data_IF_627532423422
#
_entry.id   IF_627532423422
#
_cell.length_a   1.000
_cell.length_b   1.000
_cell.length_c   1.000
_cell.angle_alpha   90.00
_cell.angle_beta   90.00
_cell.angle_gamma   90.00
#
_symmetry.space_group_name_H-M   'P 1'
#
loop_
_entity.id
_entity.type
_entity.pdbx_description
1 polymer ?
#
# COMPACT_ATOMS: atom_id res chain seq x y z
N UNK A 1 -48.78 52.50 -15.71
CA UNK A 1 -48.08 52.71 -14.74
C UNK A 1 -48.44 52.19 -13.08
N UNK A 2 -47.09 51.67 -13.38
CA UNK A 2 -46.66 50.64 -11.90
C UNK A 2 -47.44 49.87 -11.23
N UNK A 3 -47.67 48.26 -11.41
CA UNK A 3 -47.46 47.58 -9.71
C UNK A 3 -46.69 46.06 -9.76
N UNK A 4 -45.97 46.12 -8.72
CA UNK A 4 -45.31 45.28 -8.15
C UNK A 4 -44.09 44.44 -9.13
N UNK A 5 -42.83 44.47 -8.78
CA UNK A 5 -41.67 43.72 -8.64
C UNK A 5 -42.00 43.53 -7.15
N UNK A 6 -42.08 42.70 -6.61
CA UNK A 6 -41.64 41.62 -5.51
C UNK A 6 -41.83 39.96 -5.87
N UNK A 7 -40.37 40.28 -5.34
CA UNK A 7 -39.96 38.83 -4.50
C UNK A 7 -40.13 37.39 -5.07
N UNK A 8 -39.39 37.10 -5.89
CA UNK A 8 -38.86 35.24 -5.14
C UNK A 8 -37.55 35.36 -5.06
N UNK A 9 -37.06 35.67 -3.93
CA UNK A 9 -35.76 35.62 -3.18
C UNK A 9 -36.16 34.50 -2.65
N UNK A 10 -35.53 33.16 -2.12
CA UNK A 10 -35.76 31.78 -1.47
C UNK A 10 -36.51 30.85 -1.75
N UNK A 11 -36.10 29.52 -1.88
CA UNK A 11 -36.57 28.54 -2.16
C UNK A 11 -35.51 27.68 -2.23
N UNK A 12 -34.42 26.99 -1.43
CA UNK A 12 -33.25 26.41 -1.27
C UNK A 12 -32.05 27.05 -0.17
N UNK A 13 -32.62 27.33 0.65
CA UNK A 13 -31.30 27.54 1.47
C UNK A 13 -31.67 26.15 2.25
N UNK A 14 -31.25 25.22 2.17
CA UNK A 14 -31.74 24.08 2.66
C UNK A 14 -30.35 24.13 3.64
N UNK A 15 -31.01 23.54 5.08
CA UNK A 15 -29.59 23.65 6.53
C UNK A 15 -28.68 22.46 5.80
N UNK A 16 -27.51 23.28 5.26
CA UNK A 16 -26.23 21.97 4.96
C UNK A 16 -25.90 22.23 6.30
N UNK A 17 -25.95 20.52 6.44
CA UNK A 17 -25.01 19.84 8.02
C UNK A 17 -23.94 20.18 7.35
N UNK A 18 -23.22 20.32 8.64
CA UNK A 18 -21.45 20.75 8.16
C UNK A 18 -20.98 19.21 9.42
N UNK A 19 -21.61 18.09 9.57
CA UNK A 19 -21.30 17.38 10.64
C UNK A 19 -20.16 16.61 10.10
N UNK A 20 -20.09 16.25 8.39
CA UNK A 20 -19.15 15.47 7.82
C UNK A 20 -17.74 15.89 7.54
N UNK A 21 -18.24 17.44 8.07
CA UNK A 21 -16.93 18.29 7.69
C UNK A 21 -16.43 18.30 9.33
N UNK A 22 -17.25 18.29 10.13
CA UNK A 22 -16.54 17.92 11.48
C UNK A 22 -15.92 16.82 11.55
N UNK A 23 -16.77 15.47 11.09
CA UNK A 23 -15.97 14.48 11.19
C UNK A 23 -14.80 14.12 10.33
N UNK A 24 -14.51 15.15 9.25
CA UNK A 24 -13.58 15.14 8.05
C UNK A 24 -11.91 15.70 9.06
N UNK A 25 -12.02 16.88 9.86
CA UNK A 25 -11.42 17.68 10.72
C UNK A 25 -10.96 16.97 11.91
N UNK A 26 -12.05 15.93 12.59
CA UNK A 26 -11.08 15.22 13.85
C UNK A 26 -10.43 14.01 12.92
N UNK A 27 -10.78 13.44 11.84
CA UNK A 27 -10.01 12.09 11.47
C UNK A 27 -8.57 12.99 10.95
N UNK A 28 -8.15 14.01 10.56
CA UNK A 28 -7.50 14.69 10.00
C UNK A 28 -6.11 15.23 11.01
N UNK A 29 -7.13 15.35 12.59
CA UNK A 29 -6.54 15.71 13.71
C UNK A 29 -5.97 14.71 14.50
N UNK A 30 -6.68 13.31 14.08
CA UNK A 30 -6.15 11.96 14.80
C UNK A 30 -4.73 11.37 13.71
N UNK A 31 -4.82 11.82 12.58
CA UNK A 31 -4.13 11.20 11.84
C UNK A 31 -2.64 11.28 12.12
N UNK A 32 -1.70 10.97 12.49
CA UNK A 32 -0.48 10.78 12.72
C UNK A 32 0.48 10.89 11.55
N UNK A 33 -0.08 10.52 10.21
CA UNK A 33 0.70 11.33 9.01
C UNK A 33 0.14 11.74 7.96
N UNK A 34 0.21 12.58 7.53
CA UNK A 34 -0.69 13.21 6.45
C UNK A 34 0.13 13.65 5.30
N UNK A 35 0.40 12.38 4.39
CA UNK A 35 1.16 13.45 2.95
C UNK A 35 0.58 13.92 2.27
N UNK A 36 1.55 14.73 1.45
CA UNK A 36 1.24 16.35 0.71
C UNK A 36 0.32 16.26 -0.40
N UNK A 37 0.01 14.99 -1.19
CA UNK A 37 -0.85 15.31 -2.53
C UNK A 37 -2.14 14.68 -1.73
N UNK A 38 -1.99 13.78 -0.86
CA UNK A 38 -3.11 13.65 -0.77
C UNK A 38 -3.49 14.67 0.46
N UNK A 39 -3.75 15.53 1.27
CA UNK A 39 -4.14 16.61 1.76
C UNK A 39 -4.22 17.57 0.75
N UNK A 40 -3.87 17.87 0.08
CA UNK A 40 -3.54 18.87 -0.87
C UNK A 40 -5.58 18.15 -1.78
N UNK A 41 -5.32 17.22 -2.34
CA UNK A 41 -6.34 17.06 -3.14
C UNK A 41 -7.58 16.70 -1.59
N UNK A 42 -7.68 16.81 -1.15
CA UNK A 42 -8.36 16.91 0.41
C UNK A 42 -8.94 18.19 0.65
N UNK A 43 -8.24 19.17 1.01
CA UNK A 43 -8.27 20.28 0.91
C UNK A 43 -9.31 21.41 -0.70
N UNK A 44 -8.71 20.80 -1.71
CA UNK A 44 -8.99 21.32 -2.61
C UNK A 44 -10.97 20.38 -3.26
N UNK A 45 -11.07 19.27 -2.65
CA UNK A 45 -12.30 18.94 -2.95
C UNK A 45 -13.43 19.94 -1.15
N UNK A 46 -12.52 19.68 -0.35
CA UNK A 46 -13.72 20.88 0.54
C UNK A 46 -13.59 22.26 0.13
N UNK A 47 -12.95 22.82 -0.42
CA UNK A 47 -12.77 24.17 -0.93
C UNK A 47 -13.89 24.02 -2.22
N UNK A 48 -13.96 23.68 -2.95
CA UNK A 48 -15.01 22.80 -4.26
C UNK A 48 -16.01 22.83 -3.55
N UNK A 49 -16.44 21.96 -2.18
CA UNK A 49 -17.87 21.81 -1.79
C UNK A 49 -18.32 23.29 -1.24
N UNK A 50 -17.16 24.06 -0.38
CA UNK A 50 -18.11 25.31 0.25
C UNK A 50 -17.96 26.54 -1.21
N UNK A 51 -17.98 26.26 -2.49
CA UNK A 51 -17.27 27.37 -3.36
C UNK A 51 -17.08 28.07 -2.98
N UNK A 52 -15.93 27.80 -2.14
CA UNK A 52 -14.94 28.92 -1.76
C UNK A 52 -13.53 29.23 -3.03
N UNK A 53 -13.64 28.99 -4.07
CA UNK A 53 -13.15 29.06 -5.20
C UNK A 53 -14.15 28.63 -6.16
N UNK A 54 -15.12 30.00 -6.92
CA UNK A 54 -15.80 30.07 -7.88
C UNK A 54 -14.74 29.85 -9.40
N UNK A 55 -13.86 29.42 -9.01
CA UNK A 55 -12.48 29.06 -10.35
C UNK A 55 -13.42 28.70 -11.42
N UNK A 56 -13.39 29.45 -12.79
CA UNK A 56 -13.99 29.30 -13.49
C UNK A 56 -15.54 30.10 -13.99
N UNK A 57 -15.80 30.24 -13.13
CA UNK A 57 -17.38 30.50 -13.21
C UNK A 57 -18.53 29.31 -13.56
N UNK A 58 -17.85 28.97 -12.80
CA UNK A 58 -18.75 26.90 -12.65
C UNK A 58 -19.90 27.49 -12.21
N UNK A 59 -20.81 26.85 -12.18
CA UNK A 59 -21.94 26.69 -11.47
C UNK A 59 -22.42 25.82 -10.34
N UNK A 60 -22.57 25.85 -8.95
CA UNK A 60 -22.43 25.23 -8.00
C UNK A 60 -23.09 23.47 -8.07
N UNK A 61 -23.83 23.59 -9.01
CA UNK A 61 -25.24 22.89 -9.52
C UNK A 61 -24.61 21.50 -9.83
N UNK A 62 -25.08 20.64 -9.70
CA UNK A 62 -24.16 19.54 -9.91
C UNK A 62 -24.76 18.74 -10.96
N UNK A 63 -25.75 18.98 -11.98
CA UNK A 63 -26.38 18.93 -13.01
C UNK A 63 -25.52 19.48 -14.39
N UNK A 64 -24.67 20.54 -14.06
CA UNK A 64 -24.12 21.76 -14.75
C UNK A 64 -22.53 21.10 -14.71
N UNK A 65 -22.38 19.95 -13.74
CA UNK A 65 -20.86 20.11 -13.99
C UNK A 65 -20.40 17.94 -14.21
N UNK A 66 -21.86 17.09 -13.52
CA UNK A 66 -21.62 15.67 -13.47
C UNK A 66 -21.18 15.25 -14.85
N UNK A 67 -20.64 14.03 -14.68
CA UNK A 67 -20.38 13.40 -16.10
C UNK A 67 -21.29 12.62 -16.16
N UNK A 68 -21.77 12.48 -17.76
CA UNK A 68 -22.41 11.17 -18.03
C UNK A 68 -22.42 10.81 -19.74
N UNK A 69 -22.29 10.03 -20.31
CA UNK A 69 -22.42 9.31 -22.23
C UNK A 69 -22.91 10.53 -22.83
N UNK A 70 -24.02 11.26 -22.40
CA UNK A 70 -24.97 12.00 -23.49
C UNK A 70 -23.91 13.32 -23.25
N UNK A 71 -23.84 14.22 -22.18
CA UNK A 71 -22.70 14.84 -21.74
C UNK A 71 -21.76 15.21 -22.63
N UNK A 72 -20.89 13.96 -22.96
CA UNK A 72 -19.44 13.38 -23.34
C UNK A 72 -19.60 13.68 -25.26
N UNK A 73 -20.22 12.70 -25.35
CA UNK A 73 -20.54 12.16 -26.30
C UNK A 73 -21.58 12.72 -27.39
N UNK A 74 -22.72 13.47 -26.54
CA UNK A 74 -23.19 14.24 -27.85
C UNK A 74 -23.51 15.42 -27.48
N UNK A 75 -23.11 16.01 -26.50
CA UNK A 75 -23.05 17.59 -26.23
C UNK A 75 -21.20 18.32 -26.22
N UNK A 76 -20.18 16.96 -26.06
CA UNK A 76 -19.20 17.33 -26.52
C UNK A 76 -18.28 18.27 -25.21
N UNK A 77 -18.83 18.36 -24.14
CA UNK A 77 -18.25 18.83 -22.34
C UNK A 77 -17.12 18.09 -22.49
N UNK A 78 -16.15 18.11 -22.42
CA UNK A 78 -14.62 16.94 -22.21
C UNK A 78 -14.44 17.47 -21.06
N UNK A 79 -14.75 18.63 -20.03
CA UNK A 79 -14.11 19.14 -19.24
C UNK A 79 -14.74 18.67 -18.23
N UNK A 80 -16.11 18.14 -18.37
CA UNK A 80 -17.21 16.84 -17.25
C UNK A 80 -15.83 16.03 -16.59
N UNK A 81 -15.03 15.48 -17.73
CA UNK A 81 -14.58 14.15 -17.55
C UNK A 81 -13.56 14.61 -16.56
N UNK A 82 -12.77 15.46 -16.15
CA UNK A 82 -11.33 15.87 -15.59
C UNK A 82 -12.42 16.57 -14.29
N UNK A 83 -13.17 17.53 -13.88
CA UNK A 83 -13.82 18.33 -13.09
C UNK A 83 -14.66 17.37 -12.16
N UNK A 84 -16.13 16.75 -13.00
CA UNK A 84 -16.98 15.53 -11.73
C UNK A 84 -16.11 15.19 -10.57
N UNK A 85 -15.41 14.49 -10.53
CA UNK A 85 -14.41 13.64 -9.23
C UNK A 85 -14.27 14.60 -8.32
N UNK A 86 -14.23 16.00 -8.30
CA UNK A 86 -14.50 17.23 -7.28
C UNK A 86 -15.35 17.19 -6.47
N UNK A 87 -16.46 17.11 -7.39
CA UNK A 87 -17.63 17.70 -7.08
C UNK A 87 -18.41 17.02 -6.30
N UNK A 88 -18.91 17.25 -5.07
CA UNK A 88 -19.75 16.21 -4.34
C UNK A 88 -21.29 17.15 -3.85
N UNK A 89 -22.13 16.09 -3.93
CA UNK A 89 -23.26 16.82 -3.29
C UNK A 89 -24.11 17.38 -2.22
N UNK A 90 -23.14 16.26 -0.98
CA UNK A 90 -23.54 16.75 0.28
C UNK A 90 -22.93 16.16 1.30
N UNK A 91 -22.75 16.77 2.54
CA UNK A 91 -21.14 16.96 3.19
C UNK A 91 -21.11 15.23 4.02
N UNK A 92 -22.06 14.48 3.67
CA UNK A 92 -21.44 13.11 4.71
C UNK A 92 -20.75 12.19 3.42
N UNK A 93 -21.74 12.43 2.39
CA UNK A 93 -20.72 12.09 0.67
C UNK A 93 -19.46 12.53 0.36
N UNK A 94 -18.79 13.62 0.45
CA UNK A 94 -17.62 14.06 0.82
C UNK A 94 -16.36 13.87 2.32
N UNK A 95 -17.21 13.54 3.16
CA UNK A 95 -16.88 13.08 4.71
C UNK A 95 -16.16 11.89 4.26
N UNK A 96 -17.18 10.51 3.74
CA UNK A 96 -17.02 9.29 3.40
C UNK A 96 -15.95 9.25 2.61
N UNK A 97 -16.40 9.75 0.99
CA UNK A 97 -14.96 9.83 0.11
C UNK A 97 -13.76 10.39 0.40
N UNK A 98 -13.37 11.47 1.52
CA UNK A 98 -11.93 12.18 1.77
C UNK A 98 -11.60 11.13 3.01
N UNK A 99 -12.42 10.04 4.10
CA UNK A 99 -11.68 9.59 4.68
C UNK A 99 -11.45 8.32 4.46
N UNK A 100 -11.85 7.93 3.29
CA UNK A 100 -11.60 6.74 2.77
C UNK A 100 -10.23 6.79 1.68
N UNK A 101 -10.38 7.79 1.34
CA UNK A 101 -8.93 8.46 0.36
C UNK A 101 -7.89 8.84 1.14
N UNK A 102 -8.08 9.80 2.60
CA UNK A 102 -6.68 9.75 3.07
C UNK A 102 -6.12 8.25 3.91
N UNK A 103 -7.21 7.49 4.30
CA UNK A 103 -6.36 5.99 4.50
C UNK A 103 -5.66 5.21 3.49
N UNK A 104 -6.01 5.24 2.43
CA UNK A 104 -5.55 4.85 0.78
C UNK A 104 -4.28 5.87 0.39
N UNK A 105 -4.12 7.04 0.54
CA UNK A 105 -3.20 8.03 0.40
C UNK A 105 -1.82 7.77 1.09
N UNK A 106 -2.11 7.79 2.34
CA UNK A 106 -2.18 7.37 3.75
C UNK A 106 -0.77 5.97 3.62
N UNK A 107 -1.26 5.19 2.50
CA UNK A 107 -1.04 3.66 1.99
C UNK A 107 0.01 3.89 0.90
N UNK A 108 -0.47 4.62 -0.23
CA UNK A 108 -0.06 4.57 -1.50
C UNK A 108 0.95 5.78 -1.90
N UNK A 109 0.77 7.35 -1.02
CA UNK A 109 1.67 7.91 -1.13
C UNK A 109 3.04 7.83 -0.53
N UNK A 110 2.70 7.10 0.39
CA UNK A 110 4.05 6.93 1.20
C UNK A 110 4.98 5.96 0.45
N UNK A 111 3.90 4.78 -0.27
CA UNK A 111 4.95 3.65 -1.14
C UNK A 111 5.37 4.17 -2.45
N UNK A 112 4.57 5.34 -3.09
CA UNK A 112 5.15 5.64 -4.55
C UNK A 112 5.43 6.81 -4.46
N UNK A 113 5.35 7.43 -3.42
CA UNK A 113 5.47 9.19 -3.50
C UNK A 113 4.83 9.89 -3.71
N UNK A 114 5.07 11.06 -3.10
CA UNK A 114 3.58 11.73 -4.14
C UNK A 114 3.84 12.46 -5.38
N UNK A 115 4.86 12.47 -6.06
CA UNK A 115 4.92 12.86 -7.59
C UNK A 115 4.44 11.75 -8.73
N UNK A 116 4.38 10.49 -7.75
CA UNK A 116 4.07 9.18 -8.44
C UNK A 116 2.90 9.29 -8.51
N UNK A 117 2.56 9.40 -7.15
CA UNK A 117 1.06 9.33 -6.03
C UNK A 117 0.07 10.70 -7.30
N UNK A 118 0.78 11.57 -7.37
CA UNK A 118 -0.17 12.73 -7.81
C UNK A 118 -0.40 12.51 -9.58
N UNK A 119 0.93 11.53 -10.39
CA UNK A 119 0.18 11.16 -11.58
C UNK A 119 -0.36 10.13 -11.62
N UNK A 120 -0.60 8.98 -10.98
CA UNK A 120 -1.64 7.71 -10.81
C UNK A 120 -3.14 8.60 -10.42
N UNK A 121 -3.22 9.36 -9.40
CA UNK A 121 -4.28 10.12 -9.55
C UNK A 121 -5.11 10.73 -10.70
N UNK A 122 -4.45 11.21 -11.39
CA UNK A 122 -4.40 12.19 -12.73
C UNK A 122 -5.18 10.86 -13.58
N UNK A 123 -4.27 9.76 -14.10
CA UNK A 123 -5.01 9.00 -14.83
C UNK A 123 -5.87 8.30 -14.01
N UNK A 124 -5.92 7.64 -12.93
CA UNK A 124 -7.09 7.11 -12.40
C UNK A 124 -8.59 8.02 -12.45
N UNK A 125 -8.19 9.05 -12.20
CA UNK A 125 -9.60 10.00 -12.41
C UNK A 125 -9.94 10.31 -14.28
N UNK A 126 -9.13 10.39 -15.16
CA UNK A 126 -9.36 10.22 -16.71
C UNK A 126 -9.54 8.49 -17.21
N UNK A 127 -8.96 8.43 -16.33
CA UNK A 127 -9.56 7.13 -17.02
C UNK A 127 -10.92 6.12 -16.18
N UNK A 128 -10.94 6.61 -15.20
CA UNK A 128 -12.40 5.83 -14.43
C UNK A 128 -13.64 7.00 -15.24
N UNK A 129 -13.57 8.22 -15.33
CA UNK A 129 -14.72 9.21 -16.45
C UNK A 129 -14.42 8.44 -17.67
N UNK A 130 -14.03 8.05 -18.29
CA UNK A 130 -13.94 7.22 -19.66
C UNK A 130 -14.28 5.89 -19.40
N UNK A 131 -13.94 5.14 -18.45
CA UNK A 131 -14.81 4.01 -18.45
C UNK A 131 -16.17 4.01 -18.32
N UNK A 132 -16.76 5.00 -17.30
CA UNK A 132 -17.95 5.66 -17.09
C UNK A 132 -18.59 5.50 -18.28
N UNK A 133 -18.45 6.31 -19.39
CA UNK A 133 -18.79 7.08 -20.50
C UNK A 133 -19.32 5.31 -21.73
N UNK A 134 -18.05 4.53 -21.44
CA UNK A 134 -17.77 3.60 -22.19
C UNK A 134 -18.96 2.58 -21.76
N UNK A 135 -19.12 2.34 -20.08
CA UNK A 135 -19.90 1.51 -19.92
C UNK A 135 -21.77 1.93 -19.94
N UNK A 136 -21.54 3.21 -19.74
CA UNK A 136 -22.78 3.52 -19.93
C UNK A 136 -23.45 3.59 -21.44
N UNK A 137 -22.42 3.96 -22.42
CA UNK A 137 -22.83 3.22 -23.98
C UNK A 137 -23.02 1.78 -24.10
N UNK A 138 -22.25 0.87 -23.25
CA UNK A 138 -22.47 -0.33 -23.02
C UNK A 138 -23.85 -0.93 -22.00
N UNK A 139 -23.93 -0.37 -21.68
CA UNK A 139 -24.76 -0.74 -20.30
C UNK A 139 -26.72 -0.21 -21.47
N UNK A 140 -26.62 0.90 -22.75
CA UNK A 140 -27.44 1.74 -23.12
C UNK A 140 -27.93 0.58 -23.83
N UNK A 141 -26.82 0.12 -24.75
CA UNK A 141 -26.91 -1.29 -26.01
C UNK A 141 -27.41 -1.93 -25.45
N UNK A 142 -26.57 -2.88 -24.94
CA UNK A 142 -26.99 -4.05 -24.10
C UNK A 142 -28.64 -4.36 -23.37
N UNK A 143 -28.76 -3.74 -23.08
CA UNK A 143 -29.87 -3.51 -22.03
C UNK A 143 -30.97 -2.95 -22.80
N UNK A 144 -31.12 -2.32 -23.66
CA UNK A 144 -31.97 -1.51 -24.53
C UNK A 144 -32.49 -0.33 -23.53
N UNK A 145 -32.31 0.28 -23.19
CA UNK A 145 -32.53 1.23 -21.84
C UNK A 145 -32.05 2.54 -22.15
N UNK A 146 -31.80 3.56 -22.84
CA UNK A 146 -31.54 4.82 -22.97
C UNK A 146 -31.20 5.34 -21.67
N UNK A 147 -31.70 5.53 -20.70
CA UNK A 147 -31.59 6.45 -19.33
C UNK A 147 -30.44 6.09 -18.64
N UNK A 148 -29.43 4.57 -19.25
CA UNK A 148 -27.93 4.58 -18.85
C UNK A 148 -27.18 5.63 -19.48
N UNK A 149 -27.26 6.41 -20.53
CA UNK A 149 -27.20 7.67 -21.89
C UNK A 149 -26.95 8.65 -20.66
N UNK A 150 -28.04 9.10 -19.41
CA UNK A 150 -28.27 10.20 -18.70
C UNK A 150 -28.01 9.98 -17.52
N UNK A 151 -27.00 8.89 -16.86
CA UNK A 151 -26.85 8.42 -15.71
C UNK A 151 -25.84 9.67 -15.49
N UNK A 152 -26.15 10.69 -14.36
CA UNK A 152 -24.99 11.49 -13.66
C UNK A 152 -24.19 11.03 -13.12
N UNK A 153 -23.07 10.69 -12.70
CA UNK A 153 -21.87 11.01 -11.66
C UNK A 153 -21.12 11.92 -11.45
N UNK A 154 -21.36 12.46 -10.32
CA UNK A 154 -20.06 13.22 -9.52
C UNK A 154 -19.11 12.27 -8.42
N UNK A 155 -17.96 13.17 -7.94
CA UNK A 155 -17.75 13.04 -6.37
C UNK A 155 -16.49 11.45 -7.08
N UNK A 156 -15.30 11.60 -5.88
CA UNK A 156 -13.95 10.76 -5.85
C UNK A 156 -14.37 9.55 -5.81
N UNK A 157 -15.25 8.97 -5.79
CA UNK A 157 -15.69 7.40 -5.35
C UNK A 157 -15.24 6.70 -6.70
N UNK A 158 -15.07 6.96 -8.14
CA UNK A 158 -15.15 6.42 -8.80
C UNK A 158 -13.23 5.60 -8.39
N UNK A 159 -12.32 7.76 -8.47
CA UNK A 159 -11.16 7.33 -8.14
C UNK A 159 -10.62 6.49 -6.55
N UNK A 160 -11.18 6.26 -5.78
CA UNK A 160 -11.34 5.52 -4.60
C UNK A 160 -11.53 4.20 -4.46
N UNK A 161 -12.41 3.74 -5.79
CA UNK A 161 -12.37 2.05 -5.61
C UNK A 161 -11.51 2.14 -6.52
N UNK A 162 -10.88 2.63 -7.33
CA UNK A 162 -9.39 2.26 -8.42
C UNK A 162 -8.40 2.00 -7.21
N UNK A 163 -8.46 3.09 -6.57
CA UNK A 163 -6.88 3.32 -5.47
C UNK A 163 -7.34 1.77 -4.38
N UNK A 164 -8.46 1.45 -3.74
CA UNK A 164 -8.93 0.69 -3.49
C UNK A 164 -8.33 -0.84 -4.06
N UNK A 165 -9.16 -0.99 -5.25
CA UNK A 165 -8.22 -2.48 -5.95
C UNK A 165 -6.57 -2.19 -5.54
N UNK A 166 -6.16 -1.23 -6.13
CA UNK A 166 -4.83 -0.91 -5.96
C UNK A 166 -3.83 -1.52 -4.48
N UNK A 167 -4.83 -0.52 -3.71
CA UNK A 167 -4.13 -0.71 -2.16
C UNK A 167 -4.42 -2.14 -1.87
N UNK A 168 -5.41 -2.70 -2.59
CA UNK A 168 -5.63 -4.51 -1.50
C UNK A 168 -4.43 -5.50 -2.67
N UNK A 169 -4.25 -4.90 -3.73
CA UNK A 169 -2.75 -5.94 -4.21
C UNK A 169 -1.40 -5.38 -3.89
N UNK A 170 -1.15 -4.23 -3.37
CA UNK A 170 0.32 -3.41 -2.86
C UNK A 170 0.42 -3.57 -1.14
N UNK A 171 -0.74 -3.71 -0.50
CA UNK A 171 -0.80 -3.53 1.22
C UNK A 171 -1.68 -4.58 1.13
N UNK A 172 -1.17 -6.05 1.03
CA UNK A 172 -2.42 -6.67 1.31
C UNK A 172 -2.15 -6.69 2.56
N UNK A 173 -3.45 -6.58 3.56
CA UNK A 173 -3.83 -7.03 4.77
C UNK A 173 -3.24 -8.87 5.22
N UNK A 174 -1.63 -8.38 6.15
CA UNK A 174 -1.82 -10.00 6.51
C UNK A 174 -2.85 -10.39 7.64
N UNK A 175 -3.85 -10.38 7.97
CA UNK A 175 -4.72 -10.49 8.70
C UNK A 175 -6.67 -10.40 8.27
N UNK A 176 -7.54 -10.86 9.14
CA UNK A 176 -8.65 -11.00 8.94
C UNK A 176 -9.15 -9.38 8.60
N UNK A 177 -9.37 -9.39 6.86
CA UNK A 177 -10.02 -8.24 6.92
C UNK A 177 -11.34 -8.14 6.88
N UNK A 178 -11.89 -7.31 8.22
CA UNK A 178 -13.20 -7.44 8.94
C UNK A 178 -13.90 -6.17 8.22
N UNK A 179 -15.33 -6.97 7.04
CA UNK A 179 -16.11 -5.51 6.41
C UNK A 179 -17.09 -5.19 7.37
N UNK A 180 -17.01 -4.31 8.28
CA UNK A 180 -17.78 -3.46 8.94
C UNK A 180 -17.28 -3.99 10.60
N UNK A 181 -16.26 -4.34 10.47
CA UNK A 181 -15.23 -4.73 11.74
C UNK A 181 -15.28 -5.92 12.43
N UNK A 182 -16.33 -6.61 11.89
CA UNK A 182 -16.74 -7.80 12.40
C UNK A 182 -17.18 -9.06 11.18
N UNK A 183 -17.28 -9.08 9.96
CA UNK A 183 -17.52 -10.02 8.67
C UNK A 183 -16.16 -10.52 8.66
N UNK A 184 -15.22 -11.47 8.91
CA UNK A 184 -14.34 -11.36 7.97
C UNK A 184 -14.26 -12.03 6.48
N UNK A 185 -13.85 -11.23 5.59
CA UNK A 185 -14.19 -11.10 4.48
C UNK A 185 -12.99 -11.31 3.60
N UNK A 186 -12.16 -12.00 2.34
CA UNK A 186 -11.72 -12.00 1.81
C UNK A 186 -10.80 -11.00 1.03
N UNK A 187 -9.65 -10.31 0.84
CA UNK A 187 -9.66 -9.00 0.62
C UNK A 187 -9.98 -8.79 -0.88
N UNK A 188 -9.57 -10.02 -1.70
CA UNK A 188 -10.14 -9.69 -3.26
C UNK A 188 -11.71 -9.90 -3.42
N UNK A 189 -12.72 -10.02 -2.35
CA UNK A 189 -13.96 -9.60 -2.35
C UNK A 189 -14.52 -8.48 -1.33
N UNK A 190 -13.80 -7.88 -0.90
CA UNK A 190 -13.79 -6.65 0.10
C UNK A 190 -14.26 -5.44 -0.99
N UNK A 191 -14.00 -5.32 -1.98
CA UNK A 191 -14.42 -3.88 -3.17
C UNK A 191 -15.88 -4.65 -3.50
N UNK A 192 -15.88 -5.42 -3.71
CA UNK A 192 -17.06 -5.91 -4.60
C UNK A 192 -18.26 -6.12 -3.39
N UNK A 193 -18.14 -6.43 -2.01
CA UNK A 193 -19.07 -6.33 -0.96
C UNK A 193 -19.61 -5.15 -1.12
N UNK A 194 -18.34 -4.26 -1.09
CA UNK A 194 -18.67 -2.66 -0.78
C UNK A 194 -19.82 -2.22 -1.96
N UNK A 195 -19.51 -2.29 -3.11
CA UNK A 195 -19.96 -1.81 -4.38
C UNK A 195 -21.95 -1.86 -4.25
N UNK A 196 -21.99 -3.59 -3.79
CA UNK A 196 -23.50 -4.02 -3.49
C UNK A 196 -23.97 -3.21 -2.24
N UNK A 197 -23.29 -3.10 -1.14
CA UNK A 197 -23.71 -2.49 0.35
C UNK A 197 -24.01 -0.95 -0.54
N UNK A 198 -22.56 -0.16 -0.35
CA UNK A 198 -23.45 1.27 -1.12
C UNK A 198 -24.71 1.39 -1.85
N UNK A 199 -24.54 0.77 -2.73
CA UNK A 199 -25.74 0.45 -3.50
C UNK A 199 -26.98 0.59 -2.68
N UNK A 200 -27.03 -0.25 -2.19
CA UNK A 200 -28.40 -0.50 -1.29
C UNK A 200 -28.91 0.48 -0.25
N UNK A 201 -27.71 1.00 0.59
CA UNK A 201 -27.62 2.61 1.29
C UNK A 201 -27.81 3.65 0.63
N UNK A 202 -27.41 3.84 -0.08
CA UNK A 202 -27.40 4.79 -0.91
C UNK A 202 -27.99 5.14 -2.47
N UNK A 203 -29.45 4.46 -2.58
CA UNK A 203 -29.07 3.94 -3.89
C UNK A 203 -29.34 5.11 -5.50
N UNK A 204 -28.89 6.12 -4.67
CA UNK A 204 -28.80 7.38 -5.82
C UNK A 204 -27.45 7.89 -6.25
N UNK A 205 -26.45 7.30 -5.45
CA UNK A 205 -25.07 7.16 -6.44
C UNK A 205 -24.96 6.16 -7.40
N UNK A 206 -24.19 6.51 -8.67
CA UNK A 206 -23.55 6.30 -9.62
C UNK A 206 -22.94 4.82 -9.36
N UNK A 207 -23.76 3.86 -9.55
CA UNK A 207 -23.72 2.38 -9.62
C UNK A 207 -21.85 2.26 -10.81
N UNK A 208 -22.49 2.50 -11.94
CA UNK A 208 -22.11 2.55 -13.48
C UNK A 208 -20.40 3.45 -12.68
N UNK A 209 -20.36 4.40 -11.81
CA UNK A 209 -19.57 5.20 -11.57
C UNK A 209 -18.14 4.52 -10.69
N UNK A 210 -19.17 4.01 -9.72
CA UNK A 210 -18.42 2.53 -8.85
C UNK A 210 -17.62 1.62 -9.47
N UNK A 211 -18.52 1.24 -10.78
CA UNK A 211 -17.98 -0.18 -11.37
C UNK A 211 -16.93 0.36 -12.21
N UNK A 212 -16.69 1.35 -12.60
CA UNK A 212 -15.98 2.42 -13.98
C UNK A 212 -14.61 2.13 -13.06
N UNK A 213 -14.62 2.69 -12.07
CA UNK A 213 -13.23 2.49 -10.60
C UNK A 213 -12.91 1.46 -10.54
N UNK A 214 -13.39 0.25 -10.24
CA UNK A 214 -13.16 -1.08 -9.95
C UNK A 214 -12.57 -1.76 -11.42
N UNK A 215 -13.02 -1.41 -12.19
CA UNK A 215 -12.82 -1.85 -13.99
C UNK A 215 -11.35 -1.46 -13.97
N UNK A 216 -11.37 0.32 -13.64
CA UNK A 216 -9.89 0.69 -14.14
C UNK A 216 -8.90 0.22 -13.16
N UNK A 217 -8.97 0.44 -11.78
CA UNK A 217 -8.31 -0.27 -11.07
C UNK A 217 -7.55 -1.90 -11.09
N UNK A 218 -8.44 -2.48 -11.64
CA UNK A 218 -8.06 -4.20 -12.46
C UNK A 218 -7.15 -3.94 -13.69
N UNK A 219 -7.40 -2.77 -14.41
CA UNK A 219 -6.37 -2.75 -15.25
C UNK A 219 -4.90 -3.38 -14.78
N UNK A 220 -4.38 -3.83 -16.18
CA UNK A 220 -2.79 -4.55 -15.86
C UNK A 220 -1.88 -3.47 -16.23
N UNK A 221 -2.39 -2.53 -16.66
CA UNK A 221 -1.67 -1.62 -17.14
C UNK A 221 -0.87 -0.56 -16.03
N UNK A 222 -1.08 -0.31 -14.99
CA UNK A 222 -1.01 0.18 -13.45
C UNK A 222 0.10 -0.70 -12.61
N UNK A 223 -0.02 -2.08 -12.83
CA UNK A 223 1.42 -2.82 -12.29
C UNK A 223 2.42 -2.91 -12.79
N UNK A 224 2.04 -2.70 -14.60
CA UNK A 224 3.47 -2.52 -15.39
C UNK A 224 4.04 -1.07 -15.88
N UNK A 225 3.27 -0.16 -16.23
CA UNK A 225 3.62 1.10 -16.32
C UNK A 225 3.84 2.13 -15.42
N UNK A 226 3.31 1.92 -14.05
CA UNK A 226 3.70 2.67 -12.76
C UNK A 226 4.41 2.01 -11.76
N UNK A 227 4.58 0.77 -11.39
CA UNK A 227 6.06 -0.35 -11.25
C UNK A 227 6.97 0.08 -11.78
N UNK A 228 7.04 -0.12 -13.40
CA UNK A 228 8.35 -0.62 -14.61
C UNK A 228 8.70 -1.72 -14.11
N UNK A 229 7.36 -2.89 -13.69
CA UNK A 229 8.29 -4.25 -13.28
C UNK A 229 9.27 -5.03 -14.22
N UNK A 230 10.51 -4.07 -13.87
CA UNK A 230 11.46 -5.13 -13.49
C UNK A 230 12.19 -4.94 -11.79
N UNK A 231 12.03 -5.67 -11.20
CA UNK A 231 12.67 -5.86 -9.75
C UNK A 231 14.23 -5.14 -10.02
N UNK A 232 14.40 -3.82 -9.32
CA UNK A 232 15.82 -3.15 -9.41
C UNK A 232 16.19 -2.58 -8.11
N UNK A 233 16.70 -3.10 -7.27
CA UNK A 233 17.32 -2.47 -5.90
C UNK A 233 18.76 -2.77 -5.45
N UNK A 234 19.42 -1.98 -6.05
CA UNK A 234 20.09 -1.03 -5.70
C UNK A 234 21.20 -0.33 -6.57
N UNK A 235 21.75 0.33 -5.84
CA UNK A 235 23.04 1.53 -7.09
C UNK A 235 23.71 2.42 -5.78
N UNK A 236 24.91 1.50 -6.03
CA UNK A 236 26.10 1.43 -5.59
C UNK A 236 26.81 2.32 -6.04
N UNK A 237 27.22 3.94 -5.75
CA UNK A 237 28.43 4.89 -6.48
C UNK A 237 29.78 4.45 -5.81
N UNK A 238 30.75 4.43 -6.87
CA UNK A 238 32.21 5.19 -6.67
C UNK A 238 32.30 6.51 -5.32
N UNK A 239 32.40 6.51 -4.37
CA UNK A 239 32.92 6.97 -2.92
C UNK A 239 31.56 6.98 -2.30
N UNK A 240 31.33 5.58 -2.40
CA UNK A 240 30.50 5.30 -0.55
C UNK A 240 28.80 5.69 -0.75
N UNK A 241 28.65 6.39 -1.75
CA UNK A 241 27.05 7.17 -1.41
C UNK A 241 26.34 5.84 -2.29
N UNK A 242 25.49 5.26 -1.13
CA UNK A 242 24.27 4.96 -1.87
C UNK A 242 23.39 5.50 -2.64
N UNK A 243 22.63 5.10 -3.44
CA UNK A 243 21.24 5.88 -4.26
C UNK A 243 20.33 4.61 -4.28
N UNK A 244 19.51 4.83 -4.58
CA UNK A 244 18.56 4.05 -4.88
C UNK A 244 17.53 4.91 -6.02
N UNK A 245 17.45 4.03 -6.86
CA UNK A 245 16.64 4.96 -8.31
C UNK A 245 15.73 3.66 -8.48
N UNK A 246 14.00 4.08 -8.95
CA UNK A 246 13.17 3.22 -9.62
C UNK A 246 13.60 2.35 -10.63
N UNK A 247 13.13 1.16 -10.89
CA UNK A 247 12.81 0.77 -11.93
C UNK A 247 12.98 1.15 -13.33
N UNK A 248 14.26 1.17 -14.01
CA UNK A 248 13.52 2.21 -15.32
C UNK A 248 14.36 1.29 -16.30
N UNK A 249 14.42 1.47 -17.55
CA UNK A 249 14.54 0.51 -18.90
C UNK A 249 15.93 1.00 -18.59
N UNK A 250 16.60 -0.04 -18.59
CA UNK A 250 18.02 -0.22 -18.59
C UNK A 250 18.68 0.79 -20.04
N UNK A 251 17.88 0.27 -21.49
CA UNK A 251 17.67 1.10 -22.49
C UNK A 251 18.21 1.96 -22.63
N UNK A 252 17.44 3.04 -22.09
CA UNK A 252 17.30 4.54 -21.81
C UNK A 252 18.34 5.24 -21.56
N UNK A 253 19.37 4.39 -21.01
CA UNK A 253 20.79 4.91 -20.36
C UNK A 253 21.74 4.88 -20.96
N UNK A 254 22.85 5.88 -20.71
CA UNK A 254 24.45 5.90 -21.38
C UNK A 254 25.00 4.83 -20.52
N UNK A 255 25.97 3.83 -20.83
CA UNK A 255 26.90 3.04 -20.08
C UNK A 255 27.78 4.35 -19.77
N UNK A 256 28.23 3.34 -18.60
CA UNK A 256 29.59 4.04 -17.82
C UNK A 256 31.02 4.05 -18.72
N UNK A 257 31.75 5.06 -18.53
CA UNK A 257 32.83 4.60 -19.21
C UNK A 257 33.48 3.94 -18.46
N UNK A 258 35.11 3.41 -19.00
CA UNK A 258 36.17 2.38 -18.30
C UNK A 258 36.65 3.08 -16.59
N UNK A 259 36.39 4.55 -16.42
CA UNK A 259 36.72 4.88 -15.44
C UNK A 259 35.31 5.17 -14.12
N UNK A 260 34.39 4.17 -14.44
CA UNK A 260 32.81 4.13 -13.74
C UNK A 260 32.54 6.06 -13.76
N UNK A 261 33.07 6.48 -14.87
CA UNK A 261 32.50 7.97 -15.25
C UNK A 261 31.14 8.49 -16.28
N UNK A 262 30.48 9.09 -16.16
CA UNK A 262 29.49 9.75 -17.04
C UNK A 262 29.88 10.83 -18.09
N UNK A 263 29.22 11.02 -19.29
CA UNK A 263 29.39 12.26 -20.31
C UNK A 263 28.66 13.36 -19.58
N UNK A 264 27.54 13.04 -18.61
CA UNK A 264 26.91 14.17 -18.35
C UNK A 264 27.81 14.52 -16.57
N UNK A 265 28.15 15.37 -16.16
CA UNK A 265 28.59 15.87 -14.82
C UNK A 265 26.43 16.02 -14.03
N UNK A 266 25.54 15.68 -14.67
CA UNK A 266 24.44 15.74 -14.24
C UNK A 266 23.58 14.24 -14.03
N UNK A 267 24.54 13.02 -14.08
CA UNK A 267 24.29 11.44 -13.73
C UNK A 267 24.96 11.56 -12.95
N UNK A 268 25.39 10.31 -12.91
CA UNK A 268 26.26 9.15 -11.71
C UNK A 268 25.75 7.43 -12.14
N UNK A 269 27.18 7.06 -12.32
CA UNK A 269 27.37 6.13 -12.48
C UNK A 269 27.19 4.54 -11.49
N UNK A 270 25.88 3.62 -11.94
CA UNK A 270 25.42 2.79 -11.00
C UNK A 270 26.15 1.63 -11.65
N UNK A 271 26.97 0.78 -10.78
CA UNK A 271 27.77 -0.31 -11.29
C UNK A 271 26.84 -1.41 -11.13
N UNK A 272 26.65 -1.52 -9.15
CA UNK A 272 25.26 -2.60 -8.80
C UNK A 272 23.74 -2.66 -9.15
N UNK A 273 24.11 -2.17 -10.48
CA UNK A 273 22.49 -2.11 -11.36
C UNK A 273 21.86 -3.02 -11.59
N UNK A 274 19.97 -3.12 -12.02
CA UNK A 274 19.55 -4.05 -12.54
C UNK A 274 20.09 -4.57 -13.68
N UNK A 275 21.05 -3.67 -14.75
CA UNK A 275 20.97 -3.43 -15.86
C UNK A 275 22.38 -4.46 -15.83
N UNK A 276 22.34 -5.09 -17.76
CA UNK A 276 23.56 -5.96 -17.58
C UNK A 276 24.82 -5.44 -17.54
N UNK A 277 24.80 -4.45 -17.55
CA UNK A 277 26.22 -3.04 -17.71
C UNK A 277 25.56 -1.99 -16.77
N UNK A 278 26.76 -1.26 -16.35
CA UNK A 278 26.73 -0.40 -15.47
C UNK A 278 26.26 1.15 -16.56
N UNK A 279 25.34 1.37 -15.89
CA UNK A 279 24.41 2.91 -16.52
C UNK A 279 24.50 4.25 -15.73
N UNK A 280 24.57 5.40 -16.56
CA UNK A 280 24.29 6.38 -16.00
C UNK A 280 22.97 6.73 -15.56
N UNK A 281 22.99 7.00 -14.32
CA UNK A 281 21.27 7.57 -13.69
C UNK A 281 21.87 9.31 -13.83
N UNK A 282 20.97 9.69 -14.09
CA UNK A 282 20.47 11.58 -13.72
C UNK A 282 20.32 11.40 -12.15
N UNK A 283 20.73 12.21 -11.94
CA UNK A 283 20.15 12.70 -10.34
C UNK A 283 18.47 13.19 -10.17
N UNK A 284 18.09 13.81 -11.05
CA UNK A 284 16.48 14.03 -11.08
C UNK A 284 16.12 12.60 -10.53
N UNK A 285 16.41 11.07 -10.91
CA UNK A 285 15.88 10.17 -10.78
C UNK A 285 16.26 9.15 -9.82
N UNK A 286 17.73 10.07 -8.70
CA UNK A 286 18.19 9.45 -7.73
C UNK A 286 17.29 10.04 -6.46
N UNK A 287 17.34 9.02 -5.66
CA UNK A 287 16.76 9.13 -4.15
C UNK A 287 17.82 9.08 -3.13
N UNK A 288 18.50 10.29 -2.13
CA UNK A 288 19.23 9.98 -1.58
C UNK A 288 19.11 9.23 -0.25
N UNK A 289 18.78 7.99 0.09
CA UNK A 289 18.27 7.22 0.93
C UNK A 289 18.95 7.26 2.42
N UNK A 290 18.48 7.91 3.04
CA UNK A 290 18.86 8.00 4.31
C UNK A 290 18.42 6.46 5.14
N UNK A 291 19.78 5.99 5.33
CA UNK A 291 19.90 4.67 6.29
C UNK A 291 18.72 5.22 7.71
N UNK A 292 17.31 5.09 7.46
CA UNK A 292 17.41 5.31 8.75
C UNK A 292 15.19 5.23 9.02
N UNK A 293 15.18 3.74 8.93
CA UNK A 293 13.63 3.25 8.38
C UNK A 293 13.61 2.40 7.59
N UNK A 294 14.41 1.66 6.72
CA UNK A 294 14.30 0.78 6.27
C UNK A 294 15.18 -0.24 7.25
N UNK A 295 14.41 -1.64 7.50
CA UNK A 295 14.59 -3.05 8.02
C UNK A 295 15.78 -3.16 6.35
N UNK A 296 16.99 -3.16 7.31
CA UNK A 296 18.00 -4.27 6.45
C UNK A 296 17.47 -5.56 6.68
N UNK A 297 16.68 -5.74 4.92
CA UNK A 297 16.59 -6.74 4.27
C UNK A 297 18.15 -7.09 3.46
N UNK A 298 19.14 -6.80 4.51
CA UNK A 298 20.55 -7.00 3.88
C UNK A 298 21.65 -7.67 5.02
N UNK A 299 20.82 -8.58 6.14
CA UNK A 299 21.62 -9.78 6.12
C UNK A 299 20.92 -11.07 5.57
N UNK A 300 21.55 -11.93 5.09
CA UNK A 300 20.92 -12.69 4.79
C UNK A 300 19.70 -13.74 4.64
N UNK A 301 18.58 -13.58 3.90
CA UNK A 301 17.48 -14.43 3.71
C UNK A 301 17.77 -15.41 4.69
N UNK A 302 17.86 -15.49 5.96
CA UNK A 302 17.62 -17.07 6.42
C UNK A 302 16.60 -17.70 4.81
N UNK A 303 17.18 -18.24 4.75
CA UNK A 303 16.59 -19.13 3.57
C UNK A 303 14.94 -19.91 4.11
N UNK A 304 14.12 -19.06 3.79
CA UNK A 304 12.76 -19.26 3.87
C UNK A 304 13.04 -20.72 2.91
N UNK A 305 12.84 -21.80 3.32
CA UNK A 305 13.56 -23.15 1.99
C UNK A 305 12.62 -22.64 1.26
N UNK A 306 12.83 -22.72 0.13
CA UNK A 306 11.91 -22.67 -1.22
C UNK A 306 11.23 -23.59 -1.47
N UNK A 307 9.91 -23.86 -0.65
CA UNK A 307 9.25 -24.76 -0.84
C UNK A 307 8.99 -24.55 -2.36
N UNK A 308 10.13 -25.55 -3.50
CA UNK A 308 9.59 -25.72 -5.20
C UNK A 308 8.55 -26.24 -5.01
N UNK A 309 7.21 -25.50 -6.47
CA UNK A 309 5.92 -26.81 -5.90
C UNK A 309 5.89 -27.82 -6.02
N UNK A 310 7.21 -28.85 -6.16
CA UNK A 310 7.23 -29.84 -6.34
C UNK A 310 8.38 -30.64 -5.00
N UNK A 311 8.34 -29.72 -3.62
CA UNK A 311 8.50 -30.15 -2.73
C UNK A 311 7.34 -31.16 -2.04
N UNK A 312 7.57 -32.89 -2.33
CA UNK A 312 6.91 -33.27 -1.15
C UNK A 312 7.69 -33.53 0.23
N UNK A 313 6.52 -33.64 1.21
CA UNK A 313 7.41 -34.05 2.52
C UNK A 313 8.30 -35.22 2.17
N UNK A 314 9.01 -35.59 3.11
CA UNK A 314 9.74 -37.00 3.14
C UNK A 314 8.99 -37.67 3.66
N UNK A 315 8.57 -38.62 3.70
CA UNK A 315 7.42 -39.57 4.43
C UNK A 315 7.96 -39.72 5.66
N UNK A 316 9.37 -39.80 5.84
CA UNK A 316 10.33 -40.25 7.06
C UNK A 316 11.03 -38.98 7.43
N UNK A 317 10.35 -38.31 8.48
CA UNK A 317 11.75 -37.21 9.21
C UNK A 317 12.32 -37.59 10.15
N UNK A 318 13.34 -36.92 9.99
CA UNK A 318 14.58 -37.37 10.84
C UNK A 318 13.96 -36.69 12.02
N UNK A 319 14.34 -37.10 13.18
CA UNK A 319 14.45 -36.02 14.58
C UNK A 319 15.84 -35.50 14.81
N UNK A 320 16.12 -34.09 14.42
CA UNK A 320 17.59 -33.43 14.79
C UNK A 320 17.63 -33.02 15.82
N UNK A 321 16.45 -32.40 16.86
CA UNK A 321 16.27 -32.19 17.67
C UNK A 321 15.19 -32.58 18.45
N UNK A 322 15.14 -33.00 20.21
CA UNK A 322 14.20 -34.31 20.86
C UNK A 322 14.21 -35.59 20.41
N UNK A 323 15.15 -36.12 21.74
CA UNK A 323 14.99 -37.93 21.61
C UNK A 323 14.95 -38.31 22.84
N UNK A 324 14.54 -37.67 23.82
CA UNK A 324 14.05 -38.72 25.00
C UNK A 324 13.12 -37.74 25.74
N UNK A 325 12.01 -37.02 25.15
CA UNK A 325 10.80 -36.38 26.30
C UNK A 325 11.09 -35.07 26.54
N UNK A 326 10.29 -34.40 26.97
CA UNK A 326 10.08 -33.31 27.86
C UNK A 326 10.90 -33.38 29.29
N UNK A 327 11.29 -32.40 29.40
CA UNK A 327 12.19 -32.05 30.65
C UNK A 327 13.65 -30.91 30.58
N UNK A 328 14.27 -30.60 31.55
CA UNK A 328 15.32 -29.23 31.42
C UNK A 328 16.44 -30.36 31.26
N UNK A 329 16.90 -31.62 30.96
CA UNK A 329 17.84 -32.16 30.90
C UNK A 329 18.29 -31.24 28.89
N UNK A 330 19.41 -31.38 29.25
CA UNK A 330 20.44 -30.99 27.55
C UNK A 330 20.07 -31.95 25.95
N UNK A 331 19.10 -33.06 26.56
CA UNK A 331 18.78 -33.66 25.84
C UNK A 331 16.92 -34.10 25.00
N UNK A 332 16.94 -32.97 25.97
CA UNK A 332 14.95 -32.60 26.46
C UNK A 332 14.56 -30.97 25.83
N UNK A 333 13.31 -31.01 25.85
CA UNK A 333 12.75 -29.54 25.42
C UNK A 333 11.53 -29.34 26.18
N UNK A 334 11.26 -28.53 26.75
CA UNK A 334 9.45 -28.29 27.53
C UNK A 334 9.13 -26.89 26.76
N UNK A 335 8.04 -27.13 25.98
CA UNK A 335 7.31 -25.80 25.57
C UNK A 335 8.10 -25.07 24.72
N UNK A 336 9.02 -25.45 23.77
CA UNK A 336 9.42 -25.01 22.86
C UNK A 336 8.74 -23.70 21.57
N UNK A 337 9.19 -22.42 21.43
CA UNK A 337 8.53 -21.78 20.66
C UNK A 337 8.52 -21.67 19.60
N UNK A 338 10.42 -20.76 19.55
CA UNK A 338 10.93 -20.30 17.76
C UNK A 338 12.48 -21.17 17.62
N UNK A 339 12.51 -21.24 16.72
CA UNK A 339 14.05 -21.80 15.93
C UNK A 339 14.64 -21.30 15.09
N UNK A 340 15.93 -21.38 15.06
CA UNK A 340 16.52 -20.63 13.94
C UNK A 340 17.68 -21.97 13.46
N UNK A 341 17.77 -22.11 12.36
CA UNK A 341 18.86 -22.95 11.74
C UNK A 341 20.03 -22.38 10.64
N UNK A 342 21.35 -22.84 11.11
CA UNK A 342 22.31 -21.79 10.81
C UNK A 342 22.91 -22.76 9.05
N UNK A 343 24.16 -22.00 8.71
CA UNK A 343 24.42 -22.48 7.33
C UNK A 343 25.14 -23.56 7.49
N UNK A 344 25.76 -24.27 8.66
CA UNK A 344 26.30 -25.33 9.58
C UNK A 344 25.05 -26.48 9.75
N UNK A 345 23.53 -25.99 9.52
CA UNK A 345 22.77 -27.00 9.68
C UNK A 345 22.36 -27.14 11.17
N UNK A 346 23.12 -26.58 11.69
CA UNK A 346 23.00 -26.28 13.46
C UNK A 346 21.84 -25.87 13.87
N UNK A 347 20.59 -26.29 14.65
CA UNK A 347 19.67 -26.41 14.87
C UNK A 347 19.47 -25.28 16.63
N UNK A 348 19.05 -24.26 16.79
CA UNK A 348 18.83 -23.19 17.74
C UNK A 348 17.52 -23.30 17.98
N UNK A 349 17.05 -23.18 19.44
CA UNK A 349 15.90 -23.91 19.98
C UNK A 349 15.71 -23.08 21.19
N UNK A 350 14.94 -21.84 21.22
CA UNK A 350 13.95 -21.06 21.95
C UNK A 350 13.40 -22.16 23.01
N UNK A 351 13.78 -22.91 23.64
CA UNK A 351 13.36 -23.76 25.24
C UNK A 351 12.34 -23.04 26.33
N UNK A 352 11.33 -22.21 25.89
CA UNK A 352 10.70 -21.42 26.84
C UNK A 352 10.42 -21.43 28.09
N UNK A 353 10.45 -23.05 28.19
CA UNK A 353 9.74 -23.05 29.85
C UNK A 353 10.95 -23.84 30.69
N UNK A 354 12.11 -23.99 29.65
CA UNK A 354 13.54 -24.20 30.77
C UNK A 354 14.43 -22.69 30.43
N UNK A 355 13.54 -21.44 30.21
CA UNK A 355 14.36 -20.29 30.25
C UNK A 355 15.94 -20.30 29.60
N UNK A 356 16.01 -20.84 28.48
CA UNK A 356 16.97 -21.00 27.90
C UNK A 356 16.93 -21.22 26.40
N UNK A 357 18.53 -21.12 25.61
CA UNK A 357 18.59 -21.08 24.12
C UNK A 357 19.48 -22.33 23.89
N UNK A 358 19.59 -23.36 23.37
CA UNK A 358 19.72 -24.59 23.35
C UNK A 358 20.44 -24.77 21.75
N UNK A 359 21.55 -24.48 21.53
CA UNK A 359 21.75 -25.47 19.56
C UNK A 359 22.13 -26.74 19.44
N UNK A 360 21.90 -27.31 19.17
CA UNK A 360 21.97 -28.87 18.65
C UNK A 360 22.48 -29.06 17.12
N UNK A 361 23.85 -29.24 17.35
CA UNK A 361 24.99 -29.43 15.92
C UNK A 361 24.48 -30.45 15.35
N UNK A 362 24.39 -30.31 13.75
CA UNK A 362 23.98 -31.32 12.99
C UNK A 362 24.41 -32.65 13.56
N UNK A 363 23.40 -33.71 13.55
CA UNK A 363 23.71 -35.31 13.61
C UNK A 363 24.08 -35.63 15.05
N UNK A 364 24.34 -34.66 16.23
CA UNK A 364 23.75 -34.73 17.56
C UNK A 364 22.97 -34.56 18.39
N UNK A 365 23.02 -35.79 19.42
CA UNK A 365 21.81 -36.31 20.09
C UNK A 365 22.00 -35.44 21.49
N UNK A 366 22.48 -34.66 21.55
CA UNK A 366 22.80 -33.61 22.80
C UNK A 366 22.56 -32.29 22.56
N UNK A 367 22.09 -31.37 23.15
CA UNK A 367 22.12 -29.62 22.86
C UNK A 367 23.09 -28.86 23.85
N UNK A 368 23.82 -28.19 23.16
CA UNK A 368 24.31 -27.45 24.50
C UNK A 368 23.86 -25.88 24.92
N UNK A 369 23.06 -25.57 26.00
CA UNK A 369 22.99 -24.27 26.43
C UNK A 369 24.28 -23.27 25.57
N UNK A 370 23.57 -22.22 25.01
CA UNK A 370 24.12 -20.68 24.50
C UNK A 370 23.74 -19.84 25.35
N UNK A 371 22.56 -19.98 25.27
CA UNK A 371 22.25 -18.92 26.34
C UNK A 371 21.66 -18.99 27.38
N UNK A 372 21.51 -17.97 28.60
CA UNK A 372 19.95 -18.86 29.40
C UNK A 372 20.67 -20.13 30.46
N UNK A 373 19.43 -20.66 30.89
CA UNK A 373 19.47 -22.06 32.02
C UNK A 373 20.33 -22.36 33.08
N UNK A 374 20.16 -20.82 33.84
CA UNK A 374 20.15 -20.52 35.14
C UNK A 374 18.94 -20.05 35.95
N UNK A 375 18.02 -20.64 35.24
CA UNK A 375 16.28 -20.32 36.01
C UNK A 375 16.15 -18.65 34.78
N UNK A 376 14.53 -18.18 35.47
CA UNK A 376 13.58 -17.58 34.84
C UNK A 376 14.37 -16.51 35.47
N UNK A 377 14.82 -15.22 35.13
CA UNK A 377 15.00 -13.96 35.71
C UNK A 377 15.90 -12.85 34.55
N UNK A 378 16.48 -11.46 35.43
CA UNK A 378 16.70 -10.56 34.33
C UNK A 378 18.45 -10.41 34.71
N UNK A 379 18.45 -11.66 34.64
CA UNK A 379 20.50 -11.11 35.23
C UNK A 379 20.86 -11.46 33.88
N UNK A 380 22.79 -11.22 33.55
CA UNK A 380 23.33 -11.76 32.08
C UNK A 380 22.90 -12.98 31.64
N UNK A 381 23.35 -13.71 32.78
CA UNK A 381 23.35 -15.46 32.22
C UNK A 381 21.58 -15.82 32.57
N UNK A 382 20.50 -15.36 32.26
CA UNK A 382 19.44 -15.82 32.55
C UNK A 382 18.31 -15.07 31.41
N UNK A 383 17.06 -16.05 31.38
CA UNK A 383 16.23 -15.46 30.57
C UNK A 383 15.26 -15.97 30.88
N UNK A 384 14.07 -15.11 30.64
CA UNK A 384 12.49 -15.09 31.01
C UNK A 384 11.58 -15.56 29.71
N UNK A 385 11.52 -17.21 29.59
CA UNK A 385 9.92 -17.26 28.56
C UNK A 385 11.24 -17.08 26.83
N UNK A 386 12.36 -17.57 26.71
CA UNK A 386 12.50 -17.20 25.39
C UNK A 386 11.52 -17.60 24.21
N UNK A 387 10.89 -16.54 23.23
CA UNK A 387 9.78 -16.83 22.14
C UNK A 387 10.32 -17.05 20.80
N UNK A 388 11.47 -16.45 20.86
CA UNK A 388 12.57 -17.19 19.51
C UNK A 388 13.58 -16.67 19.61
N UNK A 389 14.49 -17.06 18.72
CA UNK A 389 16.52 -17.05 18.03
C UNK A 389 16.29 -16.73 16.98
N UNK A 390 17.61 -15.55 17.08
CA UNK A 390 18.40 -15.58 15.42
C UNK A 390 20.10 -15.20 16.36
N UNK A 391 20.78 -15.89 15.25
CA UNK A 391 21.73 -15.65 15.29
C UNK A 391 22.72 -15.19 14.42
N UNK A 392 23.73 -14.01 14.63
CA UNK A 392 24.65 -13.32 13.80
C UNK A 392 25.69 -14.29 12.94
N UNK A 393 26.06 -13.64 12.12
CA UNK A 393 26.81 -14.22 10.99
C UNK A 393 28.25 -14.63 11.49
N UNK A 394 28.77 -13.75 12.28
CA UNK A 394 30.02 -13.25 12.69
C UNK A 394 31.11 -13.92 13.85
N UNK A 395 30.04 -14.64 14.34
CA UNK A 395 30.48 -15.71 15.52
C UNK A 395 31.72 -15.14 15.89
N UNK A 396 32.00 -14.09 16.77
CA UNK A 396 32.62 -13.42 17.69
C UNK A 396 32.15 -13.56 18.88
N UNK A 397 32.68 -14.66 19.47
CA UNK A 397 32.41 -14.82 20.62
C UNK A 397 33.33 -14.40 21.63
N UNK A 398 33.61 -13.31 21.32
CA UNK A 398 33.86 -12.58 22.61
C UNK A 398 33.38 -11.51 23.60
N UNK A 399 33.77 -12.36 24.98
CA UNK A 399 32.99 -11.79 25.85
C UNK A 399 31.69 -10.48 25.91
N UNK A 400 30.74 -10.92 26.51
CA UNK A 400 29.46 -10.03 27.00
C UNK A 400 28.70 -9.20 25.50
N UNK A 401 27.65 -10.07 25.67
CA UNK A 401 26.51 -9.35 24.37
C UNK A 401 26.52 -10.19 23.30
N UNK A 402 25.89 -11.66 23.40
CA UNK A 402 25.09 -12.29 22.46
C UNK A 402 23.73 -11.47 22.24
N UNK A 403 23.50 -10.63 21.18
CA UNK A 403 22.20 -10.01 21.02
C UNK A 403 21.17 -11.20 20.55
N UNK A 404 21.00 -12.27 21.20
CA UNK A 404 19.72 -13.14 21.46
C UNK A 404 18.45 -11.91 21.77
N UNK A 405 17.70 -11.38 20.47
CA UNK A 405 16.83 -10.62 20.45
C UNK A 405 15.38 -11.36 20.84
N UNK A 406 15.41 -11.40 22.40
CA UNK A 406 14.04 -12.00 22.72
C UNK A 406 12.65 -11.17 22.62
N UNK A 407 12.20 -10.80 21.46
CA UNK A 407 10.78 -10.31 20.85
C UNK A 407 9.90 -10.75 22.37
N UNK A 408 10.11 -9.83 23.63
CA UNK A 408 8.81 -9.75 24.23
C UNK A 408 7.43 -9.22 24.37
#
# INVERSE_FOLDING_TARGET
MFSSRSRQTNYHQTNRSYYGIILLLAELGRSSHLPPITLVIIILNVLIYFDIFPLFGLSSDLQSVCVSTHTVLDQGDYMRILLAPFFHGDDMHLYYNMASFLYKGQQLETLFGSQYFALLLAILTLLSSLMLVLLGQLASSLLDNPEYLFTCAVGFSAVIFALKVITTHYTPAYGSNTFLGFIPISAKYIVWVELVVIQLITPNVSFLGHLAGILVGLLPSYGNSITGDKECYRVTVVNGTQLCASAAKCDSFDTCDEHQSCSSRRSVCAIDSCCKEPICIPYLFTKRCRINHWTPESRTPLRAAIIHPHTRWIPKGVTVARGYGRGGANNQLWGSHGLYVDENKNVYIADFANNRIIEWKHGSKIGQVVAGGNGGGNRADQLNGPSDVIVDEEREIESTFVKVGVKE
#
